data_IF_494702151840
#
_entry.id   IF_494702151840
#
_cell.length_a   1.000
_cell.length_b   1.000
_cell.length_c   1.000
_cell.angle_alpha   90.00
_cell.angle_beta   90.00
_cell.angle_gamma   90.00
#
_symmetry.space_group_name_H-M   'P 1'
#
loop_
_entity.id
_entity.type
_entity.pdbx_description
1 polymer ?
#
# COMPACT_ATOMS: atom_id res chain seq x y z
N UNK A 1 19.55 -6.66 -28.78
CA UNK A 1 18.23 -6.33 -28.25
C UNK A 1 18.17 -5.30 -27.29
N UNK A 2 17.31 -4.20 -27.67
CA UNK A 2 17.75 -3.33 -27.11
C UNK A 2 17.28 -3.62 -25.18
N UNK A 3 17.41 -2.97 -24.59
CA UNK A 3 16.84 -3.02 -23.37
C UNK A 3 15.39 -2.96 -22.66
N UNK A 4 14.64 -1.67 -23.74
CA UNK A 4 13.60 -1.14 -23.50
C UNK A 4 13.00 -2.66 -23.97
N UNK A 5 12.98 -3.10 -24.88
CA UNK A 5 12.06 -4.61 -25.50
C UNK A 5 11.81 -5.68 -24.45
N UNK A 6 13.38 -5.54 -24.14
CA UNK A 6 13.59 -6.76 -22.84
C UNK A 6 12.46 -6.74 -21.57
N UNK A 7 12.78 -5.62 -21.62
CA UNK A 7 11.48 -4.87 -20.64
C UNK A 7 9.93 -5.16 -20.60
N UNK A 8 9.90 -4.35 -22.15
CA UNK A 8 8.26 -4.64 -22.47
C UNK A 8 7.77 -5.91 -22.73
N UNK A 9 9.03 -7.29 -23.37
CA UNK A 9 8.27 -8.09 -23.49
C UNK A 9 8.34 -9.09 -21.90
N UNK A 10 9.18 -8.86 -20.83
CA UNK A 10 8.90 -9.06 -19.58
C UNK A 10 7.68 -8.61 -18.94
N UNK A 11 7.59 -7.25 -19.18
CA UNK A 11 6.24 -6.84 -18.67
C UNK A 11 5.22 -7.52 -19.25
N UNK A 12 4.78 -7.67 -21.03
CA UNK A 12 3.99 -8.61 -21.25
C UNK A 12 4.25 -10.08 -20.82
N UNK A 13 4.77 -10.89 -20.76
CA UNK A 13 5.18 -11.90 -19.72
C UNK A 13 4.58 -11.88 -18.38
N UNK A 14 5.15 -11.17 -17.63
CA UNK A 14 4.09 -10.70 -16.46
C UNK A 14 2.58 -10.65 -16.62
N UNK A 15 2.23 -9.62 -17.28
CA UNK A 15 0.56 -9.79 -17.31
C UNK A 15 0.36 -10.94 -17.80
N UNK A 16 0.26 -11.53 -18.77
CA UNK A 16 0.13 -13.19 -19.00
C UNK A 16 0.07 -14.02 -17.94
N UNK A 17 1.24 -13.97 -17.43
CA UNK A 17 1.33 -14.98 -16.42
C UNK A 17 0.31 -14.64 -15.13
N UNK A 18 0.36 -13.21 -15.22
CA UNK A 18 -0.83 -12.86 -13.52
C UNK A 18 -1.70 -13.39 -14.21
N UNK A 19 -2.59 -12.86 -15.55
CA UNK A 19 -3.94 -13.19 -15.55
C UNK A 19 -4.23 -15.07 -15.65
N UNK A 20 -3.19 -15.29 -16.38
CA UNK A 20 -3.22 -17.03 -16.42
C UNK A 20 -3.30 -17.83 -15.25
N UNK A 21 -2.10 -17.06 -13.90
CA UNK A 21 -2.12 -17.47 -12.62
C UNK A 21 -3.74 -17.45 -12.67
N UNK A 22 -4.45 -16.25 -12.39
CA UNK A 22 -5.93 -16.21 -11.96
C UNK A 22 -6.99 -16.98 -12.69
N UNK A 23 -6.45 -17.19 -13.77
CA UNK A 23 -7.60 -17.83 -14.78
C UNK A 23 -7.37 -19.66 -14.47
N UNK A 24 -6.62 -19.98 -13.89
CA UNK A 24 -6.07 -21.48 -13.82
C UNK A 24 -5.40 -22.26 -15.12
N UNK A 25 -5.15 -21.73 -15.65
CA UNK A 25 -4.49 -21.74 -17.09
C UNK A 25 -3.13 -22.57 -16.94
N UNK A 26 -3.10 -24.28 -17.50
CA UNK A 26 -2.23 -25.25 -16.89
C UNK A 26 -1.11 -25.02 -17.49
N UNK A 27 -0.36 -24.12 -16.54
CA UNK A 27 1.05 -24.00 -17.14
C UNK A 27 1.99 -24.70 -16.21
N UNK A 28 3.11 -25.14 -16.99
CA UNK A 28 4.57 -25.82 -16.18
C UNK A 28 4.73 -25.32 -14.65
N UNK A 29 5.24 -25.99 -13.58
CA UNK A 29 4.84 -25.62 -12.28
C UNK A 29 5.80 -24.51 -12.18
N UNK A 30 6.82 -24.25 -12.80
CA UNK A 30 8.15 -23.20 -12.31
C UNK A 30 7.25 -21.88 -13.42
N UNK A 31 6.47 -22.03 -14.34
CA UNK A 31 5.90 -20.79 -14.37
C UNK A 31 4.26 -20.54 -13.47
N UNK A 32 3.70 -21.10 -13.04
CA UNK A 32 2.77 -20.75 -11.63
C UNK A 32 3.74 -19.81 -10.93
N UNK A 33 4.58 -19.73 -10.30
CA UNK A 33 5.40 -19.03 -9.30
C UNK A 33 6.13 -18.03 -10.03
N UNK A 34 5.26 -17.01 -9.68
CA UNK A 34 6.37 -15.82 -10.01
C UNK A 34 7.30 -14.88 -9.57
N UNK A 35 7.81 -15.64 -8.43
CA UNK A 35 9.66 -15.79 -7.88
C UNK A 35 10.70 -15.95 -8.83
N UNK A 36 9.82 -17.13 -9.37
CA UNK A 36 10.52 -17.85 -10.63
C UNK A 36 11.35 -17.02 -11.71
N UNK A 37 9.79 -16.44 -12.35
CA UNK A 37 10.03 -15.68 -13.54
C UNK A 37 10.62 -14.54 -13.46
N UNK A 38 10.18 -13.88 -12.56
CA UNK A 38 11.17 -12.55 -11.53
C UNK A 38 12.56 -12.81 -11.67
N UNK A 39 12.71 -13.56 -11.00
CA UNK A 39 14.11 -14.15 -10.80
C UNK A 39 15.23 -14.36 -12.19
N UNK A 40 14.56 -15.25 -13.11
CA UNK A 40 14.92 -15.19 -14.24
C UNK A 40 15.37 -14.06 -15.12
N UNK A 41 14.45 -13.06 -14.70
CA UNK A 41 14.35 -11.90 -15.73
C UNK A 41 15.43 -10.68 -15.38
N UNK A 42 15.46 -10.93 -13.47
CA UNK A 42 16.55 -10.12 -13.00
C UNK A 42 17.68 -10.53 -12.79
N UNK A 43 18.08 -12.00 -13.07
CA UNK A 43 19.68 -12.62 -13.42
C UNK A 43 20.25 -12.12 -15.05
N UNK A 44 18.98 -12.27 -15.77
CA UNK A 44 18.93 -11.55 -17.18
C UNK A 44 19.59 -10.30 -17.22
N UNK A 45 18.61 -9.24 -16.74
CA UNK A 45 18.87 -7.91 -16.89
C UNK A 45 20.52 -7.67 -16.00
N UNK A 46 21.04 -8.20 -14.86
CA UNK A 46 22.35 -8.37 -14.49
C UNK A 46 23.58 -8.46 -15.23
N UNK A 47 23.24 -10.24 -16.04
CA UNK A 47 23.90 -10.66 -17.13
C UNK A 47 23.90 -9.59 -18.31
N UNK A 48 23.15 -9.14 -18.85
CA UNK A 48 22.97 -8.60 -19.99
C UNK A 48 23.67 -6.96 -19.55
N UNK A 49 23.85 -6.33 -18.73
CA UNK A 49 24.29 -5.30 -18.27
C UNK A 49 25.68 -5.14 -17.26
N UNK A 50 26.87 -5.56 -18.03
CA UNK A 50 27.85 -5.49 -17.22
C UNK A 50 28.38 -4.63 -16.49
N UNK A 51 27.85 -3.09 -16.24
CA UNK A 51 28.22 -2.28 -15.51
C UNK A 51 28.17 -2.56 -13.99
N UNK A 52 29.30 -1.62 -12.98
CA UNK A 52 28.66 -2.29 -12.00
C UNK A 52 28.28 -1.79 -11.27
N UNK A 53 28.20 -0.63 -11.57
CA UNK A 53 26.98 0.75 -11.07
C UNK A 53 25.58 0.14 -11.27
N UNK A 54 25.66 -0.41 -12.03
CA UNK A 54 23.95 -1.10 -12.47
C UNK A 54 23.78 -2.33 -11.25
N UNK A 55 24.72 -3.38 -11.24
CA UNK A 55 24.78 -4.16 -10.09
C UNK A 55 24.44 -4.02 -8.74
N UNK A 56 25.38 -2.78 -7.72
CA UNK A 56 25.23 -2.35 -7.14
C UNK A 56 23.71 -1.95 -6.92
N UNK A 57 23.61 -0.54 -8.04
CA UNK A 57 21.51 -0.27 -8.39
C UNK A 57 20.76 -1.26 -7.81
N UNK A 58 21.16 -2.39 -8.43
CA UNK A 58 19.81 -3.84 -8.43
C UNK A 58 20.21 -4.59 -7.42
N UNK A 59 21.31 -4.59 -6.54
CA UNK A 59 21.81 -5.55 -5.11
C UNK A 59 20.75 -4.44 -3.91
N UNK A 60 21.16 -2.92 -3.98
CA UNK A 60 20.86 -2.43 -3.21
C UNK A 60 19.19 -2.36 -2.93
N UNK A 61 18.97 -1.99 -4.20
CA UNK A 61 17.36 -1.96 -4.80
C UNK A 61 16.59 -3.79 -4.37
N UNK A 62 16.92 -5.02 -4.82
CA UNK A 62 16.76 -5.99 -3.78
C UNK A 62 16.75 -6.05 -2.27
N UNK A 63 17.60 -5.74 -1.64
CA UNK A 63 17.97 -5.55 -0.20
C UNK A 63 16.71 -4.65 0.51
N UNK A 64 16.60 -3.27 0.14
CA UNK A 64 15.91 -2.02 0.69
C UNK A 64 14.40 -2.63 0.35
N UNK A 65 14.12 -3.24 -1.26
CA UNK A 65 12.55 -3.23 -1.18
C UNK A 65 11.82 -4.70 -1.07
N UNK A 66 12.99 -5.93 -0.72
CA UNK A 66 12.98 -6.52 0.13
C UNK A 66 12.29 -6.74 1.91
N UNK A 67 13.23 -5.75 2.54
CA UNK A 67 13.15 -5.08 4.03
C UNK A 67 11.74 -4.34 3.78
N UNK A 68 11.75 -3.47 2.88
CA UNK A 68 10.34 -2.64 3.34
C UNK A 68 9.08 -3.57 2.98
N UNK A 69 8.93 -4.81 2.16
CA UNK A 69 7.57 -5.63 2.35
C UNK A 69 8.02 -6.54 3.16
N UNK A 70 8.74 -7.06 4.10
CA UNK A 70 8.93 -7.45 5.07
C UNK A 70 8.33 -6.68 6.72
N UNK A 71 8.95 -5.18 6.53
CA UNK A 71 8.67 -4.31 7.23
C UNK A 71 7.20 -3.66 7.52
N UNK A 72 6.23 -4.10 5.81
CA UNK A 72 4.94 -4.24 5.74
C UNK A 72 4.13 -5.12 6.39
N UNK A 73 4.68 -6.58 5.91
CA UNK A 73 4.02 -7.64 6.78
C UNK A 73 4.23 -7.45 8.75
N UNK A 74 5.27 -7.08 8.90
CA UNK A 74 5.23 -6.93 10.61
C UNK A 74 4.18 -5.91 11.00
N UNK A 75 3.96 -4.76 10.21
CA UNK A 75 3.91 -3.53 10.60
C UNK A 75 1.58 -4.07 10.52
N UNK A 76 1.43 -4.90 9.59
CA UNK A 76 -0.21 -5.00 9.44
C UNK A 76 -0.63 -5.83 10.28
N UNK A 77 0.45 -6.91 10.50
CA UNK A 77 0.22 -7.94 12.14
C UNK A 77 0.39 -7.63 13.03
N UNK A 78 1.27 -6.77 12.94
CA UNK A 78 1.62 -6.12 14.67
C UNK A 78 0.35 -5.19 14.91
N UNK A 79 -0.62 -4.45 14.33
CA UNK A 79 -1.71 -3.61 14.25
C UNK A 79 -2.90 -4.47 14.82
N UNK A 80 -2.86 -5.76 14.59
CA UNK A 80 -4.04 -6.98 15.22
C UNK A 80 -3.21 -7.39 16.09
N UNK A 81 -2.39 -7.01 17.12
CA UNK A 81 -1.84 -7.69 17.68
C UNK A 81 -1.91 -7.45 19.54
N UNK A 82 -1.52 -7.72 20.84
CA UNK A 82 -1.76 -7.35 21.77
C UNK A 82 -0.31 -6.82 22.04
N UNK A 83 0.93 -6.79 21.36
CA UNK A 83 1.51 -6.14 22.19
C UNK A 83 1.85 -4.58 21.44
N UNK A 84 1.99 -3.66 22.16
CA UNK A 84 2.05 -1.98 21.35
C UNK A 84 3.69 -1.98 21.33
N UNK A 85 3.94 -2.19 21.73
CA UNK A 85 5.79 -2.05 21.44
C UNK A 85 5.85 -2.44 19.96
N UNK A 86 5.81 -3.77 19.82
CA UNK A 86 6.06 -4.54 18.47
C UNK A 86 4.84 -3.45 17.58
N UNK A 87 4.40 -3.11 17.47
CA UNK A 87 3.14 -1.84 16.56
C UNK A 87 3.90 -0.71 16.58
N UNK A 88 4.45 -0.05 17.89
CA UNK A 88 5.23 1.12 17.51
C UNK A 88 5.94 0.54 16.45
N UNK A 89 7.03 0.17 17.15
CA UNK A 89 8.58 -0.42 16.67
C UNK A 89 8.47 -0.56 15.33
N UNK A 90 7.47 -1.40 15.08
CA UNK A 90 7.65 -1.98 13.63
C UNK A 90 6.60 -0.68 12.46
N UNK A 91 5.77 0.12 13.19
CA UNK A 91 5.70 1.34 12.06
C UNK A 91 6.38 2.30 12.16
N UNK A 92 7.09 2.29 13.26
CA UNK A 92 8.46 3.38 12.87
C UNK A 92 9.68 2.79 11.71
N UNK A 93 9.65 1.42 11.87
CA UNK A 93 10.70 1.06 10.78
C UNK A 93 10.26 0.38 9.51
N UNK A 94 8.27 0.58 9.34
CA UNK A 94 8.18 0.47 8.36
C UNK A 94 8.05 1.78 7.45
N UNK A 95 7.98 2.90 8.10
CA UNK A 95 7.92 4.12 7.66
C UNK A 95 9.39 4.65 6.90
N UNK A 96 10.17 4.71 8.10
CA UNK A 96 11.71 4.55 7.71
C UNK A 96 11.98 3.77 6.31
N UNK A 97 11.84 2.60 6.27
CA UNK A 97 12.44 1.44 5.15
C UNK A 97 11.47 2.25 3.87
N UNK A 98 10.24 2.26 3.45
CA UNK A 98 9.41 3.26 2.89
C UNK A 98 9.98 4.91 2.46
N UNK A 99 10.31 5.53 3.48
CA UNK A 99 10.99 6.78 3.13
C UNK A 99 12.49 6.73 2.46
N UNK A 100 12.88 5.49 2.94
CA UNK A 100 14.50 5.46 2.05
C UNK A 100 14.17 4.88 0.89
N UNK A 101 13.72 4.05 0.58
CA UNK A 101 13.25 3.16 -0.41
C UNK A 101 12.65 4.60 -1.81
N UNK A 102 11.72 4.87 -1.21
CA UNK A 102 11.02 5.54 -1.75
C UNK A 102 12.21 6.78 -2.31
N UNK A 103 12.31 7.44 -1.87
CA UNK A 103 13.47 8.66 -1.44
C UNK A 103 14.70 7.86 -2.80
N UNK A 104 14.95 6.54 -2.78
CA UNK A 104 16.23 6.35 -3.57
C UNK A 104 15.73 6.15 -5.04
N UNK A 105 14.59 5.49 -5.19
CA UNK A 105 13.55 5.25 -6.25
C UNK A 105 13.49 6.65 -7.28
N UNK A 106 12.87 8.31 -6.30
CA UNK A 106 13.02 9.28 -6.79
C UNK A 106 13.86 9.61 -7.24
N UNK A 107 15.11 9.99 -6.00
CA UNK A 107 16.35 10.63 -6.85
C UNK A 107 17.28 9.63 -8.19
N UNK A 108 16.70 8.69 -8.64
CA UNK A 108 17.35 8.22 -9.70
C UNK A 108 15.81 7.59 -10.48
N UNK A 109 14.81 8.87 -10.34
CA UNK A 109 13.57 9.02 -11.57
C UNK A 109 12.93 7.62 -11.69
N UNK A 110 13.06 6.66 -10.88
CA UNK A 110 12.24 5.60 -11.47
C UNK A 110 12.19 4.57 -12.20
N UNK A 111 13.42 4.95 -12.70
CA UNK A 111 13.70 3.75 -13.92
C UNK A 111 13.14 2.64 -14.34
N UNK A 112 12.08 2.32 -15.50
CA UNK A 112 11.17 1.16 -15.38
C UNK A 112 12.36 -0.22 -15.69
N UNK A 113 13.35 -0.09 -16.05
CA UNK A 113 14.34 -1.25 -16.07
C UNK A 113 14.49 -1.73 -14.93
N UNK A 114 14.10 -1.10 -13.36
CA UNK A 114 14.48 -1.67 -12.03
C UNK A 114 13.12 -1.90 -11.37
N UNK A 115 12.01 -2.11 -12.52
CA UNK A 115 10.90 -2.61 -12.21
C UNK A 115 10.61 -3.94 -12.07
N UNK A 116 11.28 -5.12 -12.99
CA UNK A 116 11.12 -6.37 -12.31
C UNK A 116 11.97 -6.98 -10.94
N UNK A 117 13.72 -6.01 -10.99
CA UNK A 117 13.96 -6.09 -9.58
C UNK A 117 12.94 -5.99 -8.35
N UNK A 118 12.52 -4.53 -8.35
CA UNK A 118 11.58 -4.16 -7.27
C UNK A 118 10.69 -4.90 -7.06
N UNK A 119 9.52 -5.84 -8.14
CA UNK A 119 8.79 -7.02 -7.95
C UNK A 119 9.38 -7.93 -7.51
N UNK A 120 10.52 -8.80 -7.83
CA UNK A 120 11.35 -9.92 -7.31
C UNK A 120 11.19 -9.42 -5.98
N UNK A 121 12.19 -8.52 -5.25
CA UNK A 121 12.43 -8.14 -4.10
C UNK A 121 11.16 -7.87 -2.82
N UNK A 122 9.92 -6.95 -3.47
CA UNK A 122 8.94 -6.84 -2.62
C UNK A 122 8.06 -8.23 -2.76
N UNK A 123 7.99 -8.97 -3.78
CA UNK A 123 6.96 -11.10 -3.92
C UNK A 123 7.55 -11.36 -2.92
N UNK A 124 9.33 -11.62 -2.83
CA UNK A 124 9.64 -12.24 -2.02
C UNK A 124 9.96 -11.69 -0.41
N UNK A 125 10.07 -10.22 -0.17
CA UNK A 125 9.65 -10.20 1.33
C UNK A 125 8.40 -9.44 1.92
N UNK A 126 7.19 -10.18 1.07
CA UNK A 126 6.00 -9.98 1.41
C UNK A 126 5.45 -11.43 1.91
N UNK A 127 6.19 -12.64 1.23
CA UNK A 127 6.16 -13.86 1.78
C UNK A 127 6.53 -14.16 3.10
N UNK A 128 8.29 -13.37 3.35
CA UNK A 128 9.01 -13.87 4.27
C UNK A 128 8.37 -12.91 5.06
N UNK A 129 7.86 -11.90 4.82
CA UNK A 129 7.00 -11.02 6.43
C UNK A 129 5.98 -11.93 6.89
N UNK A 130 5.29 -12.38 6.84
CA UNK A 130 4.78 -13.72 6.71
C UNK A 130 5.03 -14.41 8.00
N UNK A 131 6.32 -14.59 7.56
CA UNK A 131 7.15 -15.57 8.48
C UNK A 131 7.46 -15.38 9.54
N UNK A 132 8.14 -14.00 9.38
CA UNK A 132 8.89 -13.22 10.40
C UNK A 132 8.06 -12.90 11.53
N UNK A 133 7.06 -12.32 10.78
CA UNK A 133 6.08 -12.33 12.04
C UNK A 133 5.44 -13.16 13.05
N UNK A 134 5.15 -13.87 12.30
CA UNK A 134 4.95 -15.01 12.92
C UNK A 134 5.40 -15.65 14.01
N UNK A 135 7.15 -15.50 13.74
CA UNK A 135 8.00 -16.25 14.46
C UNK A 135 8.38 -15.38 15.24
N UNK A 136 8.30 -14.03 15.65
CA UNK A 136 8.12 -12.58 16.12
C UNK A 136 7.13 -12.56 17.49
N UNK A 137 5.79 -12.67 16.53
CA UNK A 137 4.26 -12.93 17.46
C UNK A 137 4.77 -13.72 18.83
N UNK A 138 5.41 -15.16 18.26
CA UNK A 138 5.76 -16.44 18.96
C UNK A 138 6.79 -16.14 20.52
N UNK A 139 7.72 -15.17 19.68
CA UNK A 139 8.59 -14.93 20.79
C UNK A 139 8.54 -14.06 21.68
N UNK A 140 7.14 -12.81 21.48
CA UNK A 140 7.26 -12.09 22.40
C UNK A 140 5.89 -12.54 23.50
N UNK A 141 5.06 -13.09 22.53
CA UNK A 141 4.08 -13.69 23.89
C UNK A 141 3.22 -12.80 22.82
N UNK A 142 3.00 -12.59 21.83
CA UNK A 142 1.24 -11.45 21.52
C UNK A 142 0.75 -12.13 20.69
N UNK A 143 -0.71 -12.40 21.39
CA UNK A 143 -1.90 -12.18 21.29
C UNK A 143 -3.27 -11.97 19.78
N UNK A 144 -3.63 -12.59 18.72
CA UNK A 144 -4.11 -12.31 18.12
C UNK A 144 -5.72 -11.06 18.51
N UNK A 145 -6.26 -11.02 19.41
CA UNK A 145 -7.00 -9.60 20.54
C UNK A 145 -6.13 -9.20 21.54
N UNK A 146 -6.06 -8.10 21.34
CA UNK A 146 -6.06 -6.78 22.51
C UNK A 146 -6.73 -7.03 23.59
N UNK A 147 -6.72 -7.16 24.72
CA UNK A 147 -7.55 -7.34 25.95
C UNK A 147 -9.09 -6.26 25.63
N UNK A 148 -10.01 -6.80 25.85
CA UNK A 148 -11.51 -5.56 25.58
C UNK A 148 -11.65 -4.45 26.46
N UNK A 149 -10.62 -4.85 27.67
CA UNK A 149 -11.16 -3.94 28.96
C UNK A 149 -10.15 -3.01 29.04
N UNK A 150 -8.78 -2.69 28.14
CA UNK A 150 -8.35 -1.15 28.31
C UNK A 150 -8.76 -0.88 26.63
N UNK A 151 -8.44 0.41 26.95
CA UNK A 151 -8.80 1.59 25.54
C UNK A 151 -7.36 1.00 24.58
N UNK A 152 -7.17 0.72 23.42
CA UNK A 152 -6.38 0.52 22.88
C UNK A 152 -5.35 1.88 22.99
N UNK A 153 -5.70 3.09 23.15
CA UNK A 153 -5.78 4.31 22.62
C UNK A 153 -4.15 4.80 24.02
N UNK A 154 -5.01 4.41 25.23
CA UNK A 154 -3.82 4.63 26.37
C UNK A 154 -3.11 3.96 26.51
N UNK A 155 -2.86 2.75 25.78
CA UNK A 155 -1.54 1.47 25.67
C UNK A 155 -0.62 2.51 24.78
N UNK A 156 -1.16 3.11 23.67
CA UNK A 156 -0.09 3.65 22.85
C UNK A 156 0.47 5.49 23.07
N UNK A 157 -0.26 5.50 24.18
CA UNK A 157 -0.05 7.69 24.74
C UNK A 157 1.53 7.69 24.80
N UNK A 158 2.55 6.83 25.54
CA UNK A 158 4.04 7.12 25.60
C UNK A 158 4.64 7.16 24.03
N UNK A 159 4.31 6.14 23.38
CA UNK A 159 5.21 6.29 22.26
C UNK A 159 4.62 7.46 21.33
N UNK A 160 3.31 7.96 21.39
CA UNK A 160 2.88 9.01 20.27
C UNK A 160 3.67 10.29 21.38
N UNK A 161 3.64 10.62 22.60
CA UNK A 161 4.33 11.70 23.27
C UNK A 161 5.67 11.80 22.97
N UNK A 162 6.49 10.05 22.70
CA UNK A 162 7.59 10.50 22.39
C UNK A 162 7.81 11.15 20.78
N UNK A 163 6.79 11.01 19.58
CA UNK A 163 7.26 11.31 18.62
C UNK A 163 6.83 12.73 18.25
N UNK A 164 5.79 12.95 18.87
CA UNK A 164 5.25 14.59 19.13
C UNK A 164 6.48 15.30 19.53
N UNK A 165 7.25 15.00 20.95
CA UNK A 165 8.66 15.42 21.50
C UNK A 165 9.45 15.69 20.41
N UNK A 166 9.83 14.68 19.58
CA UNK A 166 10.93 14.32 18.91
C UNK A 166 10.38 15.64 17.18
N UNK A 167 9.04 15.57 16.77
CA UNK A 167 8.50 16.46 15.50
C UNK A 167 8.47 18.07 16.20
N UNK A 168 8.35 17.92 17.57
CA UNK A 168 8.37 19.68 18.03
C UNK A 168 9.74 19.81 18.35
N UNK A 169 10.86 19.46 18.80
CA UNK A 169 12.22 19.40 18.95
C UNK A 169 12.59 19.58 17.40
N UNK A 170 12.17 18.78 16.25
CA UNK A 170 12.53 19.40 14.96
C UNK A 170 12.27 20.14 14.42
N UNK A 171 10.85 20.98 14.59
CA UNK A 171 10.19 22.27 14.44
C UNK A 171 10.68 23.30 14.91
N UNK A 172 11.55 23.43 16.22
CA UNK A 172 12.05 24.26 16.68
C UNK A 172 13.68 25.00 16.75
N UNK A 173 14.11 23.12 16.33
CA UNK A 173 15.91 23.28 16.86
C UNK A 173 16.49 22.71 15.22
N UNK A 174 15.57 22.07 14.49
CA UNK A 174 16.77 21.89 13.02
C UNK A 174 16.15 22.95 11.84
N UNK A 175 17.61 23.56 11.66
CA UNK A 175 17.03 24.41 10.52
C UNK A 175 17.26 23.76 9.04
N UNK A 176 15.57 24.02 8.33
CA UNK A 176 14.94 23.42 7.73
C UNK A 176 14.46 24.54 6.62
N UNK A 177 14.78 24.25 5.03
CA UNK A 177 14.34 25.07 4.46
C UNK A 177 12.80 24.99 4.12
N UNK A 178 12.24 24.41 4.45
CA UNK A 178 10.28 24.22 5.27
C UNK A 178 10.67 24.93 5.91
N UNK A 179 9.29 25.96 5.75
CA UNK A 179 8.39 26.41 6.98
C UNK A 179 7.71 25.31 7.99
N UNK A 180 7.58 25.98 9.01
CA UNK A 180 7.16 25.30 10.76
C UNK A 180 5.68 24.42 10.17
N UNK A 181 5.31 25.57 9.49
CA UNK A 181 3.83 25.36 8.94
C UNK A 181 3.68 23.56 8.15
N UNK A 182 4.51 23.82 6.95
CA UNK A 182 4.50 22.74 6.37
C UNK A 182 5.03 21.53 6.68
N UNK A 183 6.32 21.31 7.59
CA UNK A 183 6.33 20.22 8.27
C UNK A 183 4.65 19.96 9.29
N UNK A 184 4.59 20.43 9.72
CA UNK A 184 3.51 20.24 10.69
C UNK A 184 1.87 19.82 9.67
N UNK A 185 2.12 20.51 8.71
CA UNK A 185 0.87 20.26 7.47
C UNK A 185 1.17 18.79 7.25
N UNK A 186 2.70 18.29 6.69
CA UNK A 186 2.95 16.90 6.14
C UNK A 186 2.46 16.23 7.40
N UNK A 187 3.30 15.71 8.61
CA UNK A 187 2.69 15.13 9.51
C UNK A 187 1.48 14.93 9.39
N UNK A 188 0.50 16.25 9.84
CA UNK A 188 -1.34 15.91 9.84
C UNK A 188 -1.72 15.53 8.58
N UNK A 189 -1.12 15.58 7.17
CA UNK A 189 -1.70 14.67 6.23
C UNK A 189 -1.47 13.14 6.34
N UNK A 190 -0.20 12.66 6.59
CA UNK A 190 0.49 11.51 6.80
C UNK A 190 -0.39 10.91 8.30
N UNK A 191 -0.83 11.41 9.04
CA UNK A 191 -1.56 11.23 10.24
C UNK A 191 -2.97 10.72 9.67
N UNK A 192 -3.74 11.60 8.51
CA UNK A 192 -5.28 11.44 8.43
C UNK A 192 -4.88 10.44 7.10
N UNK A 193 -4.17 10.54 6.18
CA UNK A 193 -3.79 8.95 5.48
C UNK A 193 -3.68 7.76 5.70
N UNK A 194 -2.81 7.54 7.37
CA UNK A 194 -2.71 6.38 7.96
C UNK A 194 -3.63 6.13 8.94
N UNK A 195 -4.39 7.05 9.27
CA UNK A 195 -5.75 6.26 10.12
C UNK A 195 -6.87 6.55 9.37
N UNK A 196 -6.65 6.58 7.96
CA UNK A 196 -7.99 6.27 7.20
C UNK A 196 -7.59 4.93 6.05
N UNK A 197 -6.39 4.84 6.13
CA UNK A 197 -5.86 3.53 5.66
C UNK A 197 -6.18 2.35 6.64
N UNK A 198 -5.70 2.59 8.06
CA UNK A 198 -6.04 1.42 9.08
C UNK A 198 -7.75 1.62 8.98
N UNK A 199 -8.67 2.66 8.88
CA UNK A 199 -9.77 2.45 9.00
C UNK A 199 -10.66 1.62 7.37
N UNK A 200 -9.76 1.81 6.28
CA UNK A 200 -9.58 1.06 5.18
C UNK A 200 -9.87 -0.19 5.22
N UNK A 201 -8.68 -0.81 5.90
CA UNK A 201 -8.43 -2.25 5.87
C UNK A 201 -9.38 -3.20 6.84
N UNK A 202 -10.45 -2.43 8.09
CA UNK A 202 -11.57 -2.92 7.79
C UNK A 202 -12.38 -2.75 7.09
N UNK A 203 -13.00 -1.71 6.44
CA UNK A 203 -14.25 -1.15 5.85
C UNK A 203 -13.83 -2.51 4.52
N UNK A 204 -12.42 -2.28 3.88
CA UNK A 204 -12.49 -3.64 3.35
C UNK A 204 -13.08 -4.82 3.29
N UNK A 205 -13.63 -5.61 4.26
CA UNK A 205 -13.74 -6.66 4.58
C UNK A 205 -15.56 -6.33 5.27
N UNK A 206 -15.88 -5.38 5.01
CA UNK A 206 -17.11 -4.95 5.84
C UNK A 206 -18.18 -4.89 4.45
N UNK A 207 -19.49 -5.17 4.19
CA UNK A 207 -20.24 -5.62 3.34
C UNK A 207 -20.96 -4.02 3.27
N UNK A 208 -20.64 -2.48 3.66
CA UNK A 208 -21.27 -1.34 3.54
C UNK A 208 -19.62 -0.31 2.59
N UNK A 209 -20.18 -0.36 1.44
CA UNK A 209 -19.50 0.50 0.28
C UNK A 209 -19.38 2.02 0.67
N UNK A 210 -20.63 2.46 1.52
CA UNK A 210 -20.21 4.32 1.55
C UNK A 210 -19.05 4.01 2.78
N UNK A 211 -19.27 3.25 3.93
CA UNK A 211 -17.60 3.24 4.79
C UNK A 211 -16.51 2.73 3.92
N UNK A 212 -16.42 2.70 3.41
CA UNK A 212 -15.28 1.99 2.52
C UNK A 212 -14.91 3.43 2.09
N UNK A 213 -15.99 3.60 0.93
CA UNK A 213 -15.63 4.88 -0.44
C UNK A 213 -15.56 6.27 0.52
N UNK A 214 -15.62 5.93 1.20
CA UNK A 214 -15.39 7.73 2.47
C UNK A 214 -13.82 7.38 3.13
N UNK A 215 -13.42 5.88 3.42
CA UNK A 215 -12.45 5.89 3.78
C UNK A 215 -11.48 6.10 2.92
N UNK A 216 -12.10 5.61 1.46
CA UNK A 216 -10.66 6.14 0.83
C UNK A 216 -10.23 7.04 -0.10
N UNK A 217 -11.70 7.90 -0.38
CA UNK A 217 -11.81 9.57 -0.22
C UNK A 217 -10.54 10.14 0.60
N UNK A 218 -10.66 10.38 1.66
CA UNK A 218 -9.83 10.93 3.07
C UNK A 218 -8.29 10.54 2.91
N UNK A 219 -8.22 9.10 2.85
CA UNK A 219 -6.75 8.43 2.11
C UNK A 219 -6.50 8.39 0.89
N UNK A 220 -7.53 8.92 0.28
CA UNK A 220 -6.70 9.24 -1.59
C UNK A 220 -6.00 10.99 -1.08
N UNK A 221 -6.97 11.53 -0.78
CA UNK A 221 -6.81 13.03 -0.89
C UNK A 221 -5.69 13.00 0.29
N UNK A 222 -5.30 12.69 1.44
CA UNK A 222 -4.55 13.15 2.07
C UNK A 222 -3.02 12.23 1.63
N UNK A 223 -2.87 10.82 1.16
CA UNK A 223 -1.41 10.68 0.56
C UNK A 223 -1.25 11.44 -0.75
N UNK A 224 -2.29 12.20 -1.65
CA UNK A 224 -2.22 12.91 -2.76
C UNK A 224 -0.91 14.15 -2.21
N UNK A 225 -1.28 14.65 -1.35
CA UNK A 225 -1.32 15.83 -0.90
C UNK A 225 0.32 16.07 0.00
N UNK A 226 0.51 14.72 0.66
CA UNK A 226 1.19 14.31 1.26
C UNK A 226 2.62 13.96 -0.09
N UNK A 227 2.42 13.47 -0.96
CA UNK A 227 3.16 13.02 -1.81
C UNK A 227 3.55 14.45 -2.76
N UNK A 228 2.65 14.88 -2.70
CA UNK A 228 2.63 16.65 -3.38
C UNK A 228 3.87 17.02 -2.86
N UNK A 229 3.62 17.10 -1.54
CA UNK A 229 5.04 18.41 -0.38
C UNK A 229 6.07 17.25 -0.71
N UNK A 230 6.34 15.99 -0.31
CA UNK A 230 7.68 15.08 -0.45
C UNK A 230 8.41 15.20 -1.86
N UNK A 231 7.56 15.20 -3.04
CA UNK A 231 8.23 15.51 -3.98
C UNK A 231 8.75 16.86 -4.24
N UNK A 232 7.67 17.98 -4.23
CA UNK A 232 8.47 18.83 -4.29
C UNK A 232 9.38 19.63 -2.93
N UNK A 233 9.81 18.70 -3.06
CA UNK A 233 10.91 19.33 -1.51
C UNK A 233 11.50 17.81 -1.84
N UNK A 234 11.76 17.04 -3.06
CA UNK A 234 12.98 16.32 -3.35
C UNK A 234 12.93 14.87 -2.44
N UNK A 235 11.81 14.79 -1.69
CA UNK A 235 12.19 13.75 -0.13
C UNK A 235 13.37 13.97 0.45
N UNK A 236 13.22 15.27 0.69
CA UNK A 236 14.51 15.76 1.69
C UNK A 236 14.22 14.66 2.93
N UNK A 237 15.49 14.44 3.92
CA UNK A 237 15.36 13.96 4.98
C UNK A 237 14.75 14.71 6.19
N UNK A 238 14.50 15.55 6.37
CA UNK A 238 13.72 16.88 7.17
C UNK A 238 12.11 16.30 7.04
N UNK A 239 11.66 15.89 5.95
CA UNK A 239 10.32 15.21 5.73
C UNK A 239 10.12 13.79 6.62
N UNK A 240 11.40 13.19 7.05
CA UNK A 240 11.48 11.77 7.23
C UNK A 240 10.70 11.68 8.72
N UNK A 241 10.38 12.60 9.82
CA UNK A 241 10.30 12.55 11.14
C UNK A 241 8.53 12.92 10.67
N UNK A 242 8.34 13.86 10.27
CA UNK A 242 6.62 14.28 10.06
C UNK A 242 6.06 12.96 9.47
N UNK A 243 6.46 12.65 8.38
CA UNK A 243 5.93 11.23 7.95
C UNK A 243 5.66 10.63 8.91
N UNK A 244 6.73 9.85 9.97
CA UNK A 244 6.61 9.51 10.31
C UNK A 244 6.08 9.43 11.92
N UNK A 245 5.98 10.26 12.29
CA UNK A 245 5.24 10.73 13.60
C UNK A 245 3.59 10.70 13.29
N UNK A 246 3.82 11.77 11.86
CA UNK A 246 1.98 11.14 11.54
C UNK A 246 1.35 10.03 11.37
N UNK A 247 2.30 9.10 10.43
CA UNK A 247 1.64 7.92 9.94
C UNK A 247 1.96 6.84 11.19
N UNK A 248 2.63 6.72 11.94
CA UNK A 248 2.56 6.02 13.25
C UNK A 248 1.37 6.31 14.13
N UNK A 249 0.97 7.91 14.45
CA UNK A 249 0.07 7.89 15.41
C UNK A 249 -1.66 8.10 14.24
N UNK A 250 -1.37 7.90 13.34
CA UNK A 250 -2.89 7.67 12.18
C UNK A 250 -2.88 6.20 12.30
N UNK A 251 -1.73 5.34 12.32
CA UNK A 251 -1.92 4.07 12.05
C UNK A 251 -2.98 3.77 13.43
N UNK A 252 -1.76 4.30 14.57
CA UNK A 252 -2.79 3.44 15.88
C UNK A 252 -4.13 3.98 16.35
N UNK A 253 -4.73 5.52 15.66
CA UNK A 253 -6.00 6.06 16.05
C UNK A 253 -6.36 5.38 15.27
N UNK A 254 -6.20 5.37 14.25
CA UNK A 254 -7.26 4.45 12.79
C UNK A 254 -7.90 3.21 13.40
N UNK A 255 -6.69 2.78 13.62
CA UNK A 255 -7.28 1.04 14.34
C UNK A 255 -8.30 1.71 15.35
N UNK A 256 -7.86 2.01 16.33
CA UNK A 256 -8.96 2.14 17.57
C UNK A 256 -9.84 2.50 17.38
N UNK A 257 -10.02 3.43 16.01
CA UNK A 257 -11.71 3.93 16.38
C UNK A 257 -12.36 3.18 15.15
N UNK A 258 -11.97 2.87 14.23
CA UNK A 258 -12.28 1.86 13.20
C UNK A 258 -13.07 0.97 13.61
N UNK A 259 -13.14 -0.26 14.60
CA UNK A 259 -14.51 -0.80 15.02
C UNK A 259 -15.42 -0.12 15.35
N UNK A 260 -14.73 1.46 16.42
CA UNK A 260 -16.63 1.91 16.69
C UNK A 260 -16.59 2.40 15.40
N UNK A 261 -16.17 2.82 14.98
CA UNK A 261 -17.41 3.47 13.69
C UNK A 261 -17.98 2.50 13.17
N UNK A 262 -17.07 1.09 12.85
CA UNK A 262 -17.91 -0.36 12.21
C UNK A 262 -19.43 -0.61 12.87
N UNK A 263 -18.97 -0.54 14.10
CA UNK A 263 -20.20 -0.78 14.99
C UNK A 263 -21.34 -0.09 15.09
N UNK A 264 -21.03 1.71 14.96
CA UNK A 264 -22.08 2.74 15.07
C UNK A 264 -22.84 2.08 13.80
N UNK A 265 -21.97 1.71 12.54
CA UNK A 265 -23.35 1.63 10.93
C UNK A 265 -23.32 0.17 10.87
N UNK A 266 -23.27 -0.50 11.95
CA UNK A 266 -24.00 -2.41 12.22
C UNK A 266 -23.08 -2.98 10.76
N UNK A 267 -21.79 -2.49 10.15
CA UNK A 267 -21.13 -3.67 9.37
C UNK A 267 -21.31 -4.80 9.60
N UNK A 268 -21.34 -5.50 8.11
CA UNK A 268 -21.13 -7.11 8.72
C UNK A 268 -19.22 -7.52 8.12
N UNK A 269 -19.07 -8.28 8.53
CA UNK A 269 -17.54 -8.48 7.81
C UNK A 269 -17.43 -10.13 6.96
N UNK A 270 -17.10 -10.15 6.72
CA UNK A 270 -17.01 -11.51 5.66
C UNK A 270 -18.42 -12.40 5.59
N UNK A 271 -19.51 -11.25 5.25
CA UNK A 271 -20.17 -11.95 4.92
C UNK A 271 -20.49 -12.95 3.46
N UNK A 272 -19.41 -12.51 2.62
CA UNK A 272 -19.51 -13.18 1.21
C UNK A 272 -19.01 -14.67 1.27
N UNK A 273 -17.93 -15.08 2.30
CA UNK A 273 -17.22 -15.99 2.54
C UNK A 273 -18.17 -17.27 2.95
N UNK A 274 -19.11 -16.64 4.22
CA UNK A 274 -19.47 -17.47 5.26
C UNK A 274 -21.23 -18.11 4.62
N UNK A 275 -21.51 -17.32 3.58
CA UNK A 275 -23.12 -17.28 3.47
C UNK A 275 -23.34 -17.15 2.06
N UNK A 276 -24.90 -17.35 1.29
CA UNK A 276 -24.90 -16.73 0.31
C UNK A 276 -25.54 -15.94 -0.51
N UNK A 277 -24.98 -14.42 0.29
CA UNK A 277 -25.28 -12.81 0.10
C UNK A 277 -24.51 -12.82 -1.30
N UNK A 278 -25.34 -12.46 -2.14
CA UNK A 278 -24.63 -12.34 -3.35
C UNK A 278 -23.81 -10.71 -3.02
N UNK A 279 -22.67 -11.07 -4.22
CA UNK A 279 -21.77 -10.15 -3.95
C UNK A 279 -22.16 -8.72 -4.83
N UNK A 280 -22.85 -7.13 -4.57
CA UNK A 280 -23.15 -6.73 -5.30
C UNK A 280 -22.02 -5.87 -6.12
N UNK A 281 -22.16 -5.13 -7.24
CA UNK A 281 -20.85 -4.22 -7.38
C UNK A 281 -22.00 -2.74 -7.43
N UNK A 282 -20.72 -1.80 -6.37
CA UNK A 282 -20.94 -0.35 -5.76
C UNK A 282 -21.14 0.43 -6.88
N UNK A 283 -22.04 0.22 -8.07
CA UNK A 283 -22.15 1.45 -9.15
C UNK A 283 -22.82 2.66 -8.48
N UNK A 284 -23.72 3.23 -7.88
CA UNK A 284 -24.01 4.05 -7.40
C UNK A 284 -22.74 5.06 -6.18
N UNK A 285 -22.26 4.19 -5.59
CA UNK A 285 -20.99 5.26 -4.97
C UNK A 285 -19.79 5.56 -5.72
N UNK A 286 -19.52 4.44 -6.77
CA UNK A 286 -19.21 4.87 -8.26
C UNK A 286 -19.48 5.97 -8.67
N UNK A 287 -20.20 6.07 -9.25
CA UNK A 287 -21.37 6.97 -9.84
C UNK A 287 -21.14 8.54 -9.03
N UNK A 288 -21.36 8.37 -7.82
CA UNK A 288 -21.33 9.83 -6.22
C UNK A 288 -19.74 10.17 -6.69
N UNK A 289 -19.07 9.10 -6.22
CA UNK A 289 -17.83 9.67 -6.07
C UNK A 289 -16.78 10.28 -7.68
N UNK A 290 -17.13 9.20 -8.97
CA UNK A 290 -16.98 9.66 -10.08
C UNK A 290 -17.49 11.16 -10.45
N UNK A 291 -18.08 11.84 -9.77
CA UNK A 291 -18.62 13.73 -10.45
C UNK A 291 -17.67 14.54 -9.50
N UNK A 292 -16.59 14.12 -8.89
CA UNK A 292 -15.18 14.97 -8.77
C UNK A 292 -14.14 15.03 -10.15
N UNK A 293 -14.40 13.99 -11.44
CA UNK A 293 -14.34 14.43 -12.72
C UNK A 293 -14.86 15.36 -13.57
N UNK A 294 -16.26 15.48 -12.94
CA UNK A 294 -16.82 17.09 -13.96
C UNK A 294 -16.68 17.87 -12.84
N UNK A 295 -16.26 18.43 -11.36
CA UNK A 295 -15.73 19.40 -11.12
C UNK A 295 -14.68 19.95 -11.62
N UNK A 296 -13.72 18.74 -12.16
CA UNK A 296 -12.40 19.07 -12.94
C UNK A 296 -12.52 19.49 -13.82
N UNK A 297 -12.96 18.92 -14.46
CA UNK A 297 -13.49 19.44 -16.62
C UNK A 297 -14.05 20.91 -16.00
N UNK A 298 -14.77 21.80 -15.19
CA UNK A 298 -14.84 22.50 -15.30
C UNK A 298 -14.05 23.47 -14.65
N UNK A 299 -13.15 23.05 -14.10
CA UNK A 299 -12.70 23.97 -13.22
C UNK A 299 -10.71 24.24 -14.31
N UNK A 300 -10.57 22.85 -14.59
CA UNK A 300 -8.80 22.76 -15.41
C UNK A 300 -9.33 22.63 -17.08
N UNK A 301 -10.54 22.78 -17.10
CA UNK A 301 -10.99 22.21 -18.84
C UNK A 301 -10.42 20.64 -19.36
N UNK A 302 -9.92 20.34 -20.25
CA UNK A 302 -9.57 19.48 -20.98
C UNK A 302 -8.69 19.54 -21.74
N UNK A 303 -7.54 20.23 -21.48
CA UNK A 303 -6.21 20.55 -22.69
C UNK A 303 -5.12 19.60 -21.96
N UNK A 304 -5.19 19.09 -21.05
CA UNK A 304 -3.94 17.74 -20.51
C UNK A 304 -5.25 16.44 -20.30
N UNK A 305 -6.01 16.13 -21.42
CA UNK A 305 -6.88 15.03 -21.41
C UNK A 305 -5.90 13.75 -21.27
N UNK A 306 -5.16 13.45 -21.89
CA UNK A 306 -4.18 12.29 -21.63
C UNK A 306 -3.37 12.19 -20.63
N UNK A 307 -3.02 13.16 -20.11
CA UNK A 307 -1.94 12.98 -18.90
C UNK A 307 -3.20 12.94 -17.46
N UNK A 308 -4.60 13.67 -17.52
CA UNK A 308 -5.49 13.31 -16.77
C UNK A 308 -5.93 11.53 -16.33
N UNK A 309 -6.36 11.35 -17.67
CA UNK A 309 -6.58 10.11 -17.97
C UNK A 309 -6.06 8.75 -17.46
N UNK A 310 -4.22 8.97 -17.67
CA UNK A 310 -3.40 8.10 -17.66
C UNK A 310 -3.41 7.89 -15.93
N UNK A 311 -3.15 9.39 -16.01
CA UNK A 311 -3.19 9.32 -13.86
C UNK A 311 -4.50 8.84 -13.64
N UNK A 312 -5.86 9.41 -13.82
CA UNK A 312 -6.91 8.40 -13.41
C UNK A 312 -6.58 7.01 -13.81
N UNK A 313 -6.54 6.56 -14.56
CA UNK A 313 -6.27 4.63 -14.72
C UNK A 313 -5.17 4.59 -13.78
N UNK A 314 -4.01 5.26 -13.51
CA UNK A 314 -3.15 4.59 -12.51
C UNK A 314 -3.35 4.45 -11.45
N UNK A 315 -4.14 5.52 -10.97
CA UNK A 315 -4.66 5.59 -9.50
C UNK A 315 -5.71 4.50 -9.25
N UNK A 316 -6.96 4.42 -10.68
CA UNK A 316 -7.68 3.00 -10.49
C UNK A 316 -7.41 2.00 -10.09
N UNK A 317 -6.35 1.31 -11.38
CA UNK A 317 -5.53 -0.02 -10.92
C UNK A 317 -4.51 -0.04 -9.53
N UNK A 318 -4.48 0.98 -9.46
CA UNK A 318 -3.33 0.69 -8.31
C UNK A 318 -4.55 0.80 -7.14
N UNK A 319 -5.30 1.36 -6.88
CA UNK A 319 -6.35 1.32 -5.71
C UNK A 319 -7.07 -0.35 -5.75
N UNK A 320 -7.38 -0.22 -7.04
CA UNK A 320 -7.75 -2.16 -6.44
C UNK A 320 -6.56 -3.22 -6.81
N UNK A 321 -5.44 -2.57 -6.93
CA UNK A 321 -4.45 -3.54 -6.70
C UNK A 321 -4.25 -3.86 -4.91
N UNK A 322 -4.58 -2.48 -4.53
CA UNK A 322 -3.87 -2.57 -2.79
C UNK A 322 -4.98 -3.20 -2.46
N UNK A 323 -6.52 -3.11 -2.83
CA UNK A 323 -7.36 -3.54 -2.20
C UNK A 323 -7.17 -4.91 -2.12
N UNK A 324 -6.91 -5.87 -2.86
CA UNK A 324 -7.06 -7.40 -3.15
C UNK A 324 -5.69 -7.69 -2.35
N UNK A 325 -4.59 -7.01 -2.45
CA UNK A 325 -3.15 -7.03 -2.11
C UNK A 325 -3.20 -7.66 -0.31
N UNK A 326 -3.98 -6.23 -0.04
CA UNK A 326 -4.48 -5.85 1.60
C UNK A 326 -5.50 -6.96 1.94
N UNK A 327 -5.94 -7.63 1.14
CA UNK A 327 -7.56 -8.59 1.95
C UNK A 327 -6.52 -10.09 1.94
N UNK A 328 -5.59 -10.42 0.64
CA UNK A 328 -4.86 -11.44 0.71
C UNK A 328 -3.93 -11.53 1.64
N UNK A 329 -3.27 -10.79 2.03
CA UNK A 329 -2.65 -10.88 3.43
C UNK A 329 -3.35 -12.07 4.80
N UNK A 330 -4.22 -11.63 4.55
CA UNK A 330 -5.68 -11.77 5.68
C UNK A 330 -5.82 -13.34 5.43
N UNK A 331 -5.68 -13.77 3.83
CA UNK A 331 -6.14 -15.42 4.05
C UNK A 331 -4.76 -16.27 4.11
N UNK A 332 -5.96 -17.37 4.14
CA UNK A 332 -5.06 -18.74 4.01
C UNK A 332 -4.61 -19.36 2.91
N UNK A 333 -4.21 -18.50 1.97
CA UNK A 333 -4.28 -18.89 0.32
C UNK A 333 -2.89 -18.31 0.02
N UNK A 334 -1.35 -18.60 -0.36
CA UNK A 334 -0.24 -18.10 -0.33
C UNK A 334 -0.49 -17.38 -2.11
N UNK A 335 -0.89 -18.61 -2.86
CA UNK A 335 -0.55 -18.43 -4.26
C UNK A 335 -1.72 -16.94 -4.43
N UNK A 336 -2.81 -16.74 -3.99
CA UNK A 336 -3.68 -15.81 -4.04
C UNK A 336 -2.79 -14.68 -3.82
N UNK A 337 -1.87 -14.57 -2.55
CA UNK A 337 -1.32 -13.47 -1.74
C UNK A 337 0.22 -12.98 -2.49
N UNK A 338 0.54 -14.00 -3.35
CA UNK A 338 1.76 -13.70 -4.14
C UNK A 338 1.71 -12.97 -5.72
N UNK A 339 0.36 -13.20 -6.15
CA UNK A 339 -0.15 -12.79 -7.35
C UNK A 339 -0.49 -11.58 -7.31
N UNK A 340 -1.93 -10.97 -5.81
CA UNK A 340 -1.57 -10.24 -5.29
C UNK A 340 -0.98 -9.55 -4.96
N UNK A 341 0.75 -9.36 -4.94
CA UNK A 341 1.63 -8.82 -4.85
C UNK A 341 2.65 -8.24 -5.55
N UNK A 342 2.49 -9.16 -6.80
CA UNK A 342 3.00 -8.96 -8.01
C UNK A 342 2.69 -7.82 -8.66
N UNK A 343 0.93 -7.77 -8.71
CA UNK A 343 -0.32 -7.08 -9.56
C UNK A 343 -0.04 -5.44 -8.66
N UNK A 344 0.21 -5.95 -7.00
CA UNK A 344 0.28 -4.60 -6.54
C UNK A 344 1.51 -3.71 -6.38
N UNK A 345 2.46 -4.23 -6.48
CA UNK A 345 3.59 -3.41 -6.76
C UNK A 345 3.88 -3.44 -7.80
N UNK A 346 3.40 -4.04 -8.81
CA UNK A 346 3.91 -3.25 -10.50
C UNK A 346 2.93 -2.18 -10.48
N UNK A 347 1.73 -2.04 -10.33
CA UNK A 347 0.99 -0.90 -10.29
C UNK A 347 1.45 0.37 -9.75
N UNK A 348 1.54 -0.11 -8.18
CA UNK A 348 2.25 0.93 -7.55
C UNK A 348 3.29 1.91 -8.66
N UNK A 349 4.79 1.19 -8.39
CA UNK A 349 5.77 1.64 -8.86
C UNK A 349 5.35 2.36 -10.07
N UNK A 350 5.01 1.56 -11.45
CA UNK A 350 4.24 2.38 -12.64
C UNK A 350 3.60 3.72 -11.88
N UNK A 351 2.35 3.91 -10.59
CA UNK A 351 1.87 4.95 -10.38
C UNK A 351 2.86 5.92 -10.00
N UNK A 352 3.96 5.65 -9.10
CA UNK A 352 5.11 6.41 -8.28
C UNK A 352 5.84 7.38 -9.60
N UNK A 353 6.03 6.15 -10.51
CA UNK A 353 6.80 6.44 -12.00
C UNK A 353 6.41 7.97 -12.58
N UNK A 354 5.01 7.59 -12.50
CA UNK A 354 4.53 8.58 -13.36
C UNK A 354 4.08 9.82 -12.62
N UNK A 355 4.30 9.79 -11.53
CA UNK A 355 4.15 11.52 -10.48
C UNK A 355 5.43 11.85 -9.71
N UNK A 356 6.58 10.67 -9.92
CA UNK A 356 7.96 11.11 -9.89
C UNK A 356 8.68 12.20 -11.22
N UNK A 357 8.01 11.64 -12.10
CA UNK A 357 8.44 12.53 -13.42
C UNK A 357 7.74 13.88 -14.31
N UNK A 358 6.37 13.31 -13.67
CA UNK A 358 5.52 14.85 -14.47
C UNK A 358 5.32 15.77 -13.25
N UNK A 359 5.93 15.74 -11.91
CA UNK A 359 5.26 16.67 -11.39
C UNK A 359 3.72 17.16 -10.71
N UNK A 360 3.44 17.03 -9.46
CA UNK A 360 2.38 16.99 -9.09
C UNK A 360 1.93 18.59 -8.84
N UNK A 361 0.88 18.57 -9.57
CA UNK A 361 0.15 19.69 -10.00
C UNK A 361 -1.45 19.76 -9.23
N UNK A 362 -2.40 20.73 -8.94
CA UNK A 362 -3.23 20.88 -8.70
C UNK A 362 -4.56 20.04 -9.47
N UNK A 363 -4.14 20.18 -10.78
CA UNK A 363 -5.21 19.94 -11.48
C UNK A 363 -5.21 17.90 -11.65
N UNK A 364 -4.13 17.71 -11.22
CA UNK A 364 -3.98 16.00 -10.71
C UNK A 364 -4.75 15.57 -9.63
N UNK A 365 -5.08 16.28 -8.41
CA UNK A 365 -5.71 16.09 -7.46
C UNK A 365 -6.86 15.41 -7.58
N UNK A 366 -8.01 15.72 -8.27
CA UNK A 366 -9.37 15.04 -8.85
C UNK A 366 -9.18 13.56 -9.71
N UNK A 367 -8.14 13.36 -10.80
CA UNK A 367 -8.33 12.53 -11.44
C UNK A 367 -7.28 11.30 -9.97
N UNK A 368 -6.45 11.59 -9.46
CA UNK A 368 -5.87 11.04 -8.44
C UNK A 368 -7.18 10.20 -7.34
N UNK A 369 -7.87 11.01 -7.19
CA UNK A 369 -8.32 10.89 -5.73
C UNK A 369 -9.66 10.28 -6.34
N UNK A 370 -10.34 10.49 -7.49
CA UNK A 370 -11.74 9.74 -7.72
C UNK A 370 -11.14 8.51 -8.21
N UNK A 371 -9.59 8.49 -9.14
CA UNK A 371 -9.60 6.82 -9.39
C UNK A 371 -8.95 5.84 -8.31
N UNK A 372 -8.51 7.07 -7.40
CA UNK A 372 -7.98 5.73 -5.91
C UNK A 372 -9.60 5.40 -5.38
N UNK A 373 -10.53 6.15 -4.71
CA UNK A 373 -11.66 5.84 -4.46
C UNK A 373 -12.77 4.83 -5.23
N UNK A 374 -12.54 5.22 -6.65
CA UNK A 374 -13.66 4.19 -7.35
C UNK A 374 -12.88 2.87 -7.91
N UNK A 375 -11.15 3.22 -8.10
CA UNK A 375 -10.37 1.45 -7.47
C UNK A 375 -10.61 0.53 -6.69
N UNK A 376 -10.51 1.69 -5.38
CA UNK A 376 -10.75 0.79 -4.16
C UNK A 376 -12.16 0.10 -4.00
N UNK A 377 -12.96 0.58 -4.34
CA UNK A 377 -14.50 0.03 -4.43
C UNK A 377 -14.38 -1.05 -5.31
N UNK A 378 -14.29 -0.91 -6.64
CA UNK A 378 -14.18 -2.05 -7.71
C UNK A 378 -12.86 -3.15 -7.17
N UNK A 379 -11.72 -2.86 -6.30
CA UNK A 379 -10.73 -4.12 -5.90
C UNK A 379 -11.84 -4.70 -4.43
N UNK A 380 -12.17 -3.80 -4.35
CA UNK A 380 -12.96 -4.53 -2.79
C UNK A 380 -13.88 -5.77 -3.49
N UNK A 381 -14.94 -5.60 -4.07
CA UNK A 381 -15.72 -6.68 -5.12
C UNK A 381 -15.06 -7.42 -5.37
N UNK A 382 -14.05 -6.89 -6.78
CA UNK A 382 -13.58 -8.55 -7.08
C UNK A 382 -12.74 -9.42 -5.77
N UNK A 383 -12.24 -8.46 -4.60
CA UNK A 383 -11.43 -9.26 -3.91
C UNK A 383 -12.08 -10.37 -3.73
N UNK A 384 -13.65 -9.96 -2.87
CA UNK A 384 -14.64 -10.73 -2.40
C UNK A 384 -14.68 -11.54 -3.39
N UNK A 385 -14.97 -11.20 -5.07
CA UNK A 385 -15.41 -12.36 -5.79
C UNK A 385 -14.18 -13.78 -5.90
N UNK A 386 -13.11 -13.02 -5.85
CA UNK A 386 -11.78 -13.90 -5.79
C UNK A 386 -11.74 -14.94 -5.13
N UNK A 387 -12.00 -14.11 -3.51
CA UNK A 387 -12.10 -15.16 -2.37
C UNK A 387 -13.28 -16.61 -2.58
N UNK A 388 -14.56 -15.85 -2.90
CA UNK A 388 -15.86 -16.74 -2.56
C UNK A 388 -14.99 -17.90 -3.84
N UNK A 389 -14.49 -17.68 -4.82
CA UNK A 389 -14.07 -18.44 -5.97
C UNK A 389 -13.24 -19.91 -5.61
N UNK A 390 -12.25 -18.68 -4.71
CA UNK A 390 -11.09 -20.09 -4.34
C UNK A 390 -11.41 -20.52 -3.10
N UNK A 391 -12.44 -19.98 -2.52
CA UNK A 391 -12.37 -20.30 -1.08
C UNK A 391 -11.70 -20.06 0.33
N UNK A 392 -10.83 -18.68 -0.19
CA UNK A 392 -9.78 -18.12 0.72
C UNK A 392 -10.46 -18.00 1.77
N UNK A 393 -10.33 -18.47 2.90
CA UNK A 393 -10.85 -17.63 4.98
C UNK A 393 -9.38 -17.00 5.01
N UNK A 394 -10.13 -16.13 6.12
CA UNK A 394 -9.14 -15.59 6.91
C UNK A 394 -8.73 -16.31 7.54
N UNK A 395 -7.08 -16.30 7.86
CA UNK A 395 -6.33 -16.86 8.47
C UNK A 395 -6.91 -16.88 10.57
N UNK A 396 -7.45 -18.09 10.71
CA UNK A 396 -7.80 -18.57 12.42
C UNK A 396 -6.21 -18.47 12.67
N UNK A 397 -6.04 -17.79 14.10
CA UNK A 397 -5.59 -18.28 15.16
C UNK A 397 -5.00 -20.12 14.87
N UNK A 398 -3.90 -20.91 15.28
CA UNK A 398 -3.57 -22.42 15.30
C UNK A 398 -4.74 -22.82 16.64
N UNK A 399 -4.61 -21.98 17.51
CA UNK A 399 -5.56 -22.23 18.83
C UNK A 399 -7.23 -22.31 18.63
N UNK A 400 -7.56 -22.40 17.66
CA UNK A 400 -8.80 -22.26 17.63
C UNK A 400 -9.47 -23.48 16.59
N UNK A 401 -8.76 -24.73 16.67
CA UNK A 401 -9.36 -26.06 16.22
C UNK A 401 -8.93 -27.04 17.11
#
# INVERSE_FOLDING_TARGET
MDMARLIDIALLILFVCVIGGILHIQYPRFLRNPLYVLGAVVTLQVVLNPAPSFWYGVLFLIAIAYIQNVSYGLQSRAGTRSSNAFHALTAVFASLVFFVTLRYLYKDQMPLMLLPTYLFATVFGSLHGKIISQKIEKHIGAKTEAPKNQPQLMRFWPSIVVLLVALILQILFVPSPLGSWMIAGLAFLTLVDNFSFAVLRLARSSDNYWFHGFAALLQAGAKFLGLAIMFNYEMNWVLFLPTTTGGVMGSLTGQYFAKGISDRINAKFDSHVVGDKKIEWPIIQMAVFSLGMIVHGIIFGQSNFINVSLLLGYAFFQSVSFAVVSRARQRNHDVYLTWASVFSNGIWYLTMHQLALKNITPDKTAPYVVGGVTGSLVGQNIAMQVEKKINARMDLSPNLI
#
